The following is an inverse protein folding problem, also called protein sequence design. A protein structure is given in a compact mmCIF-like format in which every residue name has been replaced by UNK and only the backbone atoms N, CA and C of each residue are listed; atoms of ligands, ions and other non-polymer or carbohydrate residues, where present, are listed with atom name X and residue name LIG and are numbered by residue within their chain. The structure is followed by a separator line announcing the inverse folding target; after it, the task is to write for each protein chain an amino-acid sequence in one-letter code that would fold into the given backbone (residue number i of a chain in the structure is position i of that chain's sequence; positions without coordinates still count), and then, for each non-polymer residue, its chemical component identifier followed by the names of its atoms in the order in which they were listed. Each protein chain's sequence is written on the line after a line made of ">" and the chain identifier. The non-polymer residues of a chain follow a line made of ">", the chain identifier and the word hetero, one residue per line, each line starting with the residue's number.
data_IF_739449466987
#
_entry.id   IF_739449466987
#
_cell.length_a   1.000
_cell.length_b   1.000
_cell.length_c   1.000
_cell.angle_alpha   90.00
_cell.angle_beta   90.00
_cell.angle_gamma   90.00
#
_symmetry.space_group_name_H-M   'P 1'
#
loop_
_entity.id
_entity.type
_entity.pdbx_description
1 polymer ?
#
# COMPACT_ATOMS: atom_id res chain seq x y z
N UNK A 1 -26.19 -56.38 24.72
CA UNK A 1 -26.56 -54.93 24.72
C UNK A 1 -25.75 -54.33 25.59
N UNK A 2 -24.53 -54.04 25.21
CA UNK A 2 -23.30 -52.80 25.97
C UNK A 2 -22.65 -52.02 24.95
N UNK A 3 -23.06 -50.81 24.73
CA UNK A 3 -22.54 -50.06 24.27
C UNK A 3 -21.15 -48.89 24.72
N UNK A 4 -20.55 -49.36 23.87
CA UNK A 4 -19.37 -48.89 23.71
C UNK A 4 -18.81 -47.49 22.66
N UNK A 5 -18.67 -46.57 23.50
CA UNK A 5 -18.00 -45.31 22.74
C UNK A 5 -17.57 -44.02 23.39
N UNK A 6 -16.40 -43.79 23.84
CA UNK A 6 -15.95 -42.94 24.35
C UNK A 6 -16.30 -41.84 23.28
N UNK A 7 -16.02 -40.11 23.34
CA UNK A 7 -15.98 -38.85 22.96
C UNK A 7 -16.47 -37.58 23.57
N UNK A 8 -15.58 -36.78 23.90
CA UNK A 8 -16.12 -35.65 23.90
C UNK A 8 -15.71 -34.62 25.07
N UNK A 9 -14.55 -34.11 25.80
CA UNK A 9 -14.20 -33.00 26.14
C UNK A 9 -12.86 -32.45 25.58
N UNK A 10 -12.44 -31.20 25.32
CA UNK A 10 -13.16 -29.92 24.94
C UNK A 10 -13.11 -29.91 23.85
N UNK A 11 -13.83 -28.60 23.43
CA UNK A 11 -13.98 -27.81 22.59
C UNK A 11 -12.50 -27.65 22.63
N UNK A 12 -11.55 -27.36 21.45
CA UNK A 12 -10.42 -26.90 21.20
C UNK A 12 -10.90 -25.18 20.54
N UNK A 13 -10.31 -24.38 21.49
CA UNK A 13 -10.33 -23.10 20.60
C UNK A 13 -9.65 -23.19 19.59
N UNK A 14 -10.31 -23.00 17.71
CA UNK A 14 -9.60 -23.08 16.68
C UNK A 14 -8.58 -22.02 16.62
N UNK A 15 -7.37 -22.03 16.73
CA UNK A 15 -6.54 -20.60 16.03
C UNK A 15 -7.13 -19.56 15.00
N UNK A 16 -7.00 -18.54 15.16
CA UNK A 16 -7.59 -17.14 14.50
C UNK A 16 -7.62 -17.97 12.83
N UNK A 17 -8.55 -18.12 12.44
CA UNK A 17 -8.72 -18.03 10.63
C UNK A 17 -8.38 -16.69 10.55
N UNK A 18 -7.38 -16.65 9.44
CA UNK A 18 -7.29 -15.42 9.40
C UNK A 18 -8.30 -14.31 9.21
N UNK A 19 -8.83 -13.23 10.01
CA UNK A 19 -10.01 -12.62 9.69
C UNK A 19 -9.38 -11.76 8.17
N UNK A 20 -10.06 -11.52 7.37
CA UNK A 20 -9.57 -10.79 6.53
C UNK A 20 -9.04 -9.17 6.95
N UNK A 21 -8.09 -8.47 6.62
CA UNK A 21 -7.55 -7.49 7.37
C UNK A 21 -8.44 -6.45 7.28
N UNK A 22 -9.24 -6.10 8.44
CA UNK A 22 -10.34 -5.60 8.46
C UNK A 22 -10.39 -4.44 7.48
N UNK A 23 -11.26 -4.07 6.77
CA UNK A 23 -11.20 -3.06 5.83
C UNK A 23 -10.87 -1.53 6.33
N UNK A 24 -11.24 -1.05 7.54
CA UNK A 24 -10.58 -0.45 8.54
C UNK A 24 -9.16 -0.44 8.09
N UNK A 25 -8.33 -1.16 8.57
CA UNK A 25 -7.30 -1.23 8.77
C UNK A 25 -6.66 -0.94 7.33
N UNK A 26 -6.82 -1.63 6.77
CA UNK A 26 -6.41 -1.50 5.13
C UNK A 26 -6.37 0.19 4.59
N UNK A 27 -7.68 0.78 5.05
CA UNK A 27 -7.63 1.67 4.48
C UNK A 27 -6.87 2.95 5.55
N UNK A 28 -6.84 2.81 6.66
CA UNK A 28 -6.28 3.44 7.65
C UNK A 28 -4.01 3.52 7.03
N UNK A 29 -3.88 1.66 6.30
CA UNK A 29 -2.22 1.89 5.96
C UNK A 29 -2.41 3.01 4.54
N UNK A 30 -3.48 2.73 3.77
CA UNK A 30 -3.31 3.48 2.33
C UNK A 30 -3.16 5.06 2.74
N UNK A 31 -4.08 5.41 3.70
CA UNK A 31 -4.04 6.89 4.51
C UNK A 31 -2.58 7.36 4.65
N UNK A 32 -1.85 6.30 5.43
CA UNK A 32 -0.47 6.53 5.70
C UNK A 32 0.07 6.57 4.49
N UNK A 33 -0.08 5.50 3.84
CA UNK A 33 1.18 5.88 2.88
C UNK A 33 0.50 7.14 1.59
N UNK A 34 -0.62 7.52 1.87
CA UNK A 34 -0.55 8.69 0.42
C UNK A 34 -0.14 9.99 1.81
N UNK A 35 -0.13 9.86 2.66
CA UNK A 35 0.27 10.92 3.72
C UNK A 35 1.69 11.27 3.71
N UNK A 36 2.61 9.98 3.52
CA UNK A 36 4.42 9.99 3.00
C UNK A 36 4.43 9.82 2.15
N UNK A 37 4.03 9.58 0.87
CA UNK A 37 4.12 9.94 -0.63
C UNK A 37 3.78 11.28 -0.64
N UNK A 38 2.50 11.96 0.13
CA UNK A 38 2.54 13.63 0.08
C UNK A 38 4.28 14.07 0.26
N UNK A 39 4.46 13.78 1.25
CA UNK A 39 6.06 14.39 1.80
C UNK A 39 7.49 14.05 0.86
N UNK A 40 7.25 12.70 0.46
CA UNK A 40 8.53 11.90 -0.02
C UNK A 40 8.28 13.11 -1.61
N UNK A 41 7.32 13.06 -2.15
CA UNK A 41 7.28 13.64 -3.76
C UNK A 41 7.35 14.94 -3.24
N UNK A 42 7.16 16.28 -2.34
CA UNK A 42 7.34 17.10 -1.67
C UNK A 42 9.34 17.63 -2.18
N UNK A 43 9.37 16.69 -1.42
CA UNK A 43 10.91 16.49 -1.27
C UNK A 43 11.54 16.73 -2.66
N UNK A 44 11.30 15.22 -3.40
CA UNK A 44 11.83 15.42 -4.66
C UNK A 44 11.07 16.35 -5.62
N UNK A 45 10.66 17.27 -5.29
CA UNK A 45 9.96 18.35 -5.79
C UNK A 45 11.01 19.82 -5.46
N UNK A 46 11.71 20.12 -4.62
CA UNK A 46 12.66 20.74 -4.06
C UNK A 46 14.35 20.55 -4.05
N UNK A 47 14.28 19.03 -4.36
CA UNK A 47 15.81 18.51 -4.01
C UNK A 47 16.35 18.76 -5.48
N UNK A 48 17.67 19.22 -5.68
CA UNK A 48 18.60 19.03 -6.60
C UNK A 48 18.95 17.91 -7.01
N UNK A 49 19.02 17.54 -8.37
CA UNK A 49 20.05 15.90 -8.15
C UNK A 49 20.83 15.77 -7.33
N UNK A 50 20.77 14.47 -7.07
CA UNK A 50 21.96 14.10 -6.12
C UNK A 50 21.62 13.03 -4.91
N UNK A 51 22.41 12.61 -4.64
CA UNK A 51 21.91 10.88 -3.82
C UNK A 51 20.54 11.33 -3.17
N UNK A 52 20.39 12.53 -2.29
CA UNK A 52 19.17 12.95 -1.21
C UNK A 52 17.80 12.27 -2.15
N UNK A 53 18.03 13.56 -3.36
CA UNK A 53 16.83 12.74 -4.70
C UNK A 53 16.51 11.62 -4.43
N UNK A 54 17.84 10.63 -5.19
CA UNK A 54 17.79 9.18 -5.42
C UNK A 54 17.05 8.40 -4.31
N UNK A 55 17.27 8.37 -3.03
CA UNK A 55 17.02 7.69 -1.76
C UNK A 55 15.52 8.02 -1.22
N UNK A 56 15.26 9.48 -2.04
CA UNK A 56 13.51 9.65 -1.73
C UNK A 56 12.74 9.19 -3.10
N UNK A 57 13.47 8.97 -3.99
CA UNK A 57 12.81 8.28 -5.62
C UNK A 57 12.58 7.02 -5.02
N UNK A 58 13.81 5.62 -4.15
CA UNK A 58 13.56 4.91 -3.80
C UNK A 58 12.79 4.50 -2.66
N UNK A 59 12.36 4.99 -1.81
CA UNK A 59 11.79 5.03 -0.96
C UNK A 59 9.92 5.64 -1.41
N UNK A 60 9.86 6.35 -2.44
CA UNK A 60 8.52 6.11 -3.37
C UNK A 60 8.31 4.50 -3.83
N UNK A 61 9.43 4.20 -4.45
CA UNK A 61 9.31 2.85 -4.97
C UNK A 61 9.17 2.20 -4.08
N UNK A 62 9.27 1.81 -2.87
CA UNK A 62 9.10 1.12 -1.58
C UNK A 62 7.54 1.25 -1.51
N UNK A 63 7.12 2.37 -1.32
CA UNK A 63 5.61 2.45 -1.20
C UNK A 63 5.01 2.70 -2.30
N UNK A 64 4.97 2.39 -3.20
CA UNK A 64 4.47 1.66 -4.34
C UNK A 64 4.28 -0.16 -3.98
N UNK A 65 5.37 0.07 -3.53
CA UNK A 65 5.24 -1.88 -3.65
C UNK A 65 4.79 -2.31 -2.24
N UNK A 66 4.84 -1.72 -1.24
CA UNK A 66 3.69 -1.97 -0.13
C UNK A 66 2.18 -1.96 -0.71
N UNK A 67 2.05 -0.69 -1.36
CA UNK A 67 0.78 -0.31 -2.10
C UNK A 67 -0.08 -1.17 -2.71
N UNK A 68 1.30 -2.12 -3.68
CA UNK A 68 0.81 -3.29 -4.49
C UNK A 68 0.11 -4.49 -3.98
N UNK A 69 1.37 -4.69 -2.86
CA UNK A 69 1.08 -5.94 -1.52
C UNK A 69 -0.14 -5.98 -1.13
N UNK A 70 -0.69 -4.47 -0.81
CA UNK A 70 -2.16 -4.94 0.04
C UNK A 70 -3.37 -4.34 -0.99
N UNK A 71 -3.10 -4.65 -1.90
CA UNK A 71 -4.09 -4.60 -2.75
C UNK A 71 -4.09 -4.44 -4.52
N UNK A 72 -3.06 -4.38 -4.93
CA UNK A 72 -2.78 -4.54 -6.23
C UNK A 72 -2.35 -3.05 -6.97
N UNK A 73 -2.73 -2.98 -8.32
CA UNK A 73 -2.76 -1.95 -9.00
C UNK A 73 -4.27 -0.99 -9.08
N UNK A 74 -5.31 -1.43 -8.58
CA UNK A 74 -6.10 -0.69 -8.44
C UNK A 74 -5.92 0.19 -6.59
N UNK A 75 -4.97 -0.56 -5.81
CA UNK A 75 -4.88 0.61 -4.90
C UNK A 75 -3.70 1.54 -4.84
N UNK A 76 -3.01 1.69 -6.24
CA UNK A 76 -1.73 1.91 -6.69
C UNK A 76 -2.11 3.04 -7.30
N UNK A 77 -3.22 3.26 -8.30
CA UNK A 77 -4.13 4.13 -9.01
C UNK A 77 -4.97 4.82 -7.99
N UNK A 78 -5.50 3.89 -6.79
CA UNK A 78 -6.22 5.04 -5.81
C UNK A 78 -5.54 6.44 -5.24
N UNK A 79 -4.03 5.59 -4.72
CA UNK A 79 -2.83 6.48 -4.04
C UNK A 79 -2.56 7.71 -4.95
N UNK A 80 -2.40 7.21 -6.61
CA UNK A 80 -1.45 8.03 -7.05
C UNK A 80 -2.90 9.27 -7.32
N UNK A 81 -3.71 8.92 -7.48
CA UNK A 81 -5.18 10.22 -8.03
C UNK A 81 -5.08 10.73 -6.54
N UNK A 82 -5.50 10.37 -4.86
CA UNK A 82 -4.95 11.23 -3.94
C UNK A 82 -3.90 11.88 -3.70
N UNK A 83 -2.56 11.54 -4.27
CA UNK A 83 -1.41 12.32 -4.10
C UNK A 83 -1.16 13.95 -4.93
N UNK A 84 -2.35 13.50 -6.10
CA UNK A 84 -2.19 14.44 -7.39
C UNK A 84 -3.30 15.65 -6.47
N UNK A 85 -4.56 15.15 -5.88
CA UNK A 85 -5.59 16.13 -5.29
C UNK A 85 -5.21 16.80 -4.47
N UNK A 86 -4.08 15.95 -3.80
CA UNK A 86 -3.51 16.62 -2.28
C UNK A 86 -2.87 18.16 -2.78
N UNK A 87 -2.76 18.41 -4.19
CA UNK A 87 -1.68 19.88 -4.69
C UNK A 87 -2.27 19.69 -6.06
N UNK A 88 -3.72 20.48 -6.33
CA UNK A 88 -3.69 20.50 -7.63
C UNK A 88 -2.63 21.41 -8.70
N UNK A 89 -2.15 22.19 -8.06
CA UNK A 89 -1.27 22.99 -9.31
C UNK A 89 -0.10 22.49 -9.40
N UNK A 90 0.40 21.41 -8.70
CA UNK A 90 1.38 20.08 -8.92
C UNK A 90 0.74 19.06 -9.80
N UNK A 91 -0.28 18.57 -9.32
CA UNK A 91 -0.79 17.35 -9.93
C UNK A 91 0.14 16.71 -10.83
N UNK A 92 0.04 17.07 -12.43
CA UNK A 92 0.62 16.70 -13.61
C UNK A 92 2.23 16.69 -13.24
N UNK A 93 3.15 17.35 -11.91
CA UNK A 93 4.46 17.31 -12.08
C UNK A 93 4.42 16.04 -10.81
N UNK A 94 3.35 15.89 -10.16
CA UNK A 94 3.20 14.68 -9.45
C UNK A 94 2.99 13.29 -9.43
N UNK A 95 2.23 13.18 -10.65
CA UNK A 95 1.59 12.45 -11.05
C UNK A 95 3.35 12.00 -11.92
N UNK A 96 3.63 12.48 -12.83
CA UNK A 96 5.22 12.25 -13.35
C UNK A 96 6.23 11.23 -12.87
N UNK A 97 6.54 11.93 -11.29
CA UNK A 97 7.29 11.22 -10.34
C UNK A 97 6.91 10.29 -9.81
N UNK A 98 5.35 9.85 -9.48
CA UNK A 98 4.75 8.73 -9.22
C UNK A 98 4.98 7.59 -10.35
N UNK A 99 4.20 7.78 -11.55
CA UNK A 99 4.42 7.13 -12.87
C UNK A 99 5.77 6.57 -13.39
N UNK A 100 6.95 7.35 -13.19
CA UNK A 100 8.15 6.78 -13.24
C UNK A 100 8.80 6.14 -12.24
N UNK A 101 8.66 6.48 -10.47
CA UNK A 101 8.95 5.68 -9.18
C UNK A 101 7.98 4.03 -9.72
N UNK A 102 7.09 4.11 -9.96
CA UNK A 102 5.94 2.94 -9.94
C UNK A 102 6.10 2.33 -11.46
N UNK A 103 6.74 2.65 -12.64
CA UNK A 103 6.85 1.97 -13.91
C UNK A 103 6.70 0.16 -13.59
N UNK A 104 6.15 -0.10 -13.87
CA UNK A 104 6.04 -2.02 -14.28
C UNK A 104 4.97 -1.74 -13.30
N UNK A 105 4.65 -1.39 -11.99
CA UNK A 105 3.81 -1.71 -11.16
C UNK A 105 2.48 -1.17 -11.43
N UNK A 106 2.46 -0.15 -11.73
CA UNK A 106 0.72 -0.07 -12.42
C UNK A 106 0.17 -0.26 -13.91
N UNK A 107 1.10 -0.80 -14.32
CA UNK A 107 0.95 -1.83 -15.30
C UNK A 107 0.50 -3.53 -15.71
N UNK A 108 0.72 -3.76 -14.11
CA UNK A 108 0.39 -5.61 -14.22
C UNK A 108 -1.02 -5.67 -14.12
N UNK A 109 -1.45 -6.22 -15.33
CA UNK A 109 -2.53 -6.99 -15.42
C UNK A 109 -2.39 -7.80 -16.71
N UNK A 110 -1.96 -8.69 -16.90
CA UNK A 110 -2.12 -10.30 -17.48
C UNK A 110 -2.49 -11.50 -16.59
#
# INVERSE_FOLDING_TARGET
>A
MKRSRTTGHPAEPLPAGAAPVAQPERNAAVDAAVTALISLVAAVETQPAGPAAKAYRAAIRRKGEEAAAAGGSAVLRAVLRRVCDAAPDRADRRERILTEAWAGLIAEKS
#
